data_IF_857439522537
#
_entry.id   IF_857439522537
#
_cell.length_a   1.000
_cell.length_b   1.000
_cell.length_c   1.000
_cell.angle_alpha   90.00
_cell.angle_beta   90.00
_cell.angle_gamma   90.00
#
_symmetry.space_group_name_H-M   'P 1'
#
loop_
_entity.id
_entity.type
_entity.pdbx_description
1 polymer ?
#
# COMPACT_ATOMS: atom_id res chain seq x y z
N UNK A 1 13.49 -24.93 2.09
CA UNK A 1 13.70 -23.40 1.85
C UNK A 1 12.59 -22.34 1.30
N UNK A 2 12.29 -21.26 1.54
CA UNK A 2 11.33 -20.82 1.17
C UNK A 2 11.44 -19.93 0.09
N UNK A 3 11.07 -19.93 -0.87
CA UNK A 3 10.70 -19.02 -1.39
C UNK A 3 9.82 -17.85 -1.49
N UNK A 4 10.49 -16.55 -1.50
CA UNK A 4 9.37 -15.57 -1.73
C UNK A 4 8.76 -15.63 -2.64
N UNK A 5 7.24 -14.84 -1.69
CA UNK A 5 6.37 -15.63 -2.37
C UNK A 5 5.86 -13.58 -3.04
N UNK A 6 6.05 -14.16 -4.66
CA UNK A 6 5.76 -12.51 -5.20
C UNK A 6 4.56 -12.48 -6.46
N UNK A 7 3.68 -13.39 -5.92
CA UNK A 7 2.62 -13.70 -6.69
C UNK A 7 1.82 -12.53 -5.98
N UNK A 8 0.24 -12.02 -6.63
CA UNK A 8 -0.63 -11.16 -6.44
C UNK A 8 -1.80 -12.02 -6.60
N UNK A 9 -2.17 -13.05 -6.07
CA UNK A 9 -3.48 -13.52 -5.70
C UNK A 9 -4.72 -12.61 -6.12
N UNK A 10 -6.08 -13.10 -6.28
CA UNK A 10 -7.18 -12.35 -6.90
C UNK A 10 -7.47 -12.17 -5.20
N UNK A 11 -7.36 -12.93 -4.40
CA UNK A 11 -7.49 -12.85 -2.38
C UNK A 11 -7.37 -11.41 -2.24
N UNK A 12 -5.96 -11.25 -2.38
CA UNK A 12 -5.40 -10.25 -2.08
C UNK A 12 -5.53 -8.66 -2.79
N UNK A 13 -6.13 -9.21 -3.46
CA UNK A 13 -7.01 -7.23 -4.73
C UNK A 13 -7.71 -6.94 -3.40
N UNK A 14 -7.92 -5.54 -3.44
CA UNK A 14 -8.77 -5.27 -2.25
C UNK A 14 -9.96 -4.43 -3.39
N UNK A 15 -11.29 -5.11 -2.73
CA UNK A 15 -12.32 -5.28 -3.71
C UNK A 15 -13.64 -5.10 -2.72
N UNK A 16 -13.86 -5.09 -1.40
CA UNK A 16 -14.63 -5.15 -0.41
C UNK A 16 -14.98 -3.72 -0.44
N UNK A 17 -16.28 -3.29 -0.71
CA UNK A 17 -16.44 -1.68 -0.84
C UNK A 17 -16.97 -1.56 0.87
N UNK A 18 -17.01 -1.96 1.39
CA UNK A 18 -17.11 -1.88 2.72
C UNK A 18 -15.53 -1.41 3.67
N UNK A 19 -14.61 -2.29 2.87
CA UNK A 19 -13.63 -1.99 3.23
C UNK A 19 -12.71 -0.73 2.28
N UNK A 20 -13.12 -0.66 1.58
CA UNK A 20 -12.95 0.29 0.86
C UNK A 20 -13.05 1.82 1.13
N UNK A 21 -14.43 1.68 1.65
CA UNK A 21 -14.97 2.92 2.09
C UNK A 21 -14.16 3.29 3.69
N UNK A 22 -14.68 2.27 4.44
CA UNK A 22 -13.67 2.46 5.65
C UNK A 22 -12.26 3.09 5.78
N UNK A 23 -11.80 2.53 4.61
CA UNK A 23 -10.21 3.30 4.33
C UNK A 23 -10.08 4.43 4.38
N UNK A 24 -11.29 5.17 3.69
CA UNK A 24 -11.19 6.84 3.28
C UNK A 24 -11.58 7.64 4.31
N UNK A 25 -12.88 6.77 5.60
CA UNK A 25 -13.48 7.35 6.80
C UNK A 25 -11.92 7.30 8.05
N UNK A 26 -11.58 6.00 8.14
CA UNK A 26 -10.77 6.00 9.41
C UNK A 26 -9.41 5.50 9.13
N UNK A 27 -9.25 5.94 7.45
CA UNK A 27 -7.57 4.59 7.39
C UNK A 27 -6.44 5.66 7.87
N UNK A 28 -5.35 4.84 8.55
CA UNK A 28 -4.07 6.13 8.74
C UNK A 28 -3.32 6.02 7.43
N UNK A 29 -2.12 6.81 7.12
CA UNK A 29 -1.73 6.92 5.80
C UNK A 29 -0.08 7.31 6.17
N UNK A 30 0.48 6.46 5.13
CA UNK A 30 2.30 6.66 5.78
C UNK A 30 2.56 7.17 3.97
N UNK A 31 3.28 8.25 3.55
CA UNK A 31 4.17 8.78 2.07
C UNK A 31 5.56 8.32 2.03
N UNK A 32 6.02 8.40 0.90
CA UNK A 32 6.98 8.64 0.40
C UNK A 32 6.96 9.05 -1.06
N UNK A 33 7.02 10.10 -1.24
CA UNK A 33 6.31 11.15 -2.18
C UNK A 33 6.99 10.66 -3.35
N UNK A 34 6.41 10.47 -4.47
CA UNK A 34 4.74 10.48 -4.82
C UNK A 34 4.38 9.50 -4.54
N UNK A 35 4.26 8.61 -4.17
CA UNK A 35 3.33 7.60 -3.31
C UNK A 35 3.00 8.05 -1.96
N UNK A 36 1.64 7.14 -1.61
CA UNK A 36 1.00 7.09 -0.58
C UNK A 36 0.33 5.82 -0.44
N UNK A 37 0.28 5.45 1.34
CA UNK A 37 -0.48 4.35 1.63
C UNK A 37 -1.28 4.67 2.28
N UNK A 38 -2.71 4.23 2.37
CA UNK A 38 -3.42 4.30 3.20
C UNK A 38 -4.12 2.93 3.83
N UNK A 39 -4.43 2.60 5.04
CA UNK A 39 -4.38 1.71 5.65
C UNK A 39 -5.66 1.57 6.87
N UNK A 40 -6.02 0.39 6.92
CA UNK A 40 -6.48 -0.05 7.91
C UNK A 40 -6.33 -1.34 8.43
N UNK A 41 -6.21 -1.53 9.77
CA UNK A 41 -5.99 -3.37 9.91
C UNK A 41 -7.46 -3.69 10.34
N UNK A 42 -7.27 -5.03 9.90
CA UNK A 42 -8.72 -6.14 9.31
C UNK A 42 -8.70 -6.80 10.76
N UNK A 43 -9.47 -7.42 11.30
CA UNK A 43 -9.74 -8.21 12.30
C UNK A 43 -10.53 -9.10 12.20
N UNK A 44 -10.47 -10.25 10.98
CA UNK A 44 -11.35 -11.14 10.03
C UNK A 44 -10.49 -12.29 9.81
N UNK A 45 -10.98 -13.47 10.27
CA UNK A 45 -10.62 -14.76 9.97
C UNK A 45 -11.02 -15.23 8.57
N UNK A 46 -9.65 -15.92 7.56
CA UNK A 46 -10.47 -16.60 6.29
C UNK A 46 -10.06 -15.36 5.60
N UNK A 47 -9.08 -14.45 5.90
CA UNK A 47 -8.63 -13.20 4.88
C UNK A 47 -7.28 -13.61 5.17
N UNK A 48 -7.15 -12.37 3.36
CA UNK A 48 -5.12 -12.67 3.22
C UNK A 48 -4.81 -11.61 4.38
N UNK A 49 -3.48 -11.69 4.82
CA UNK A 49 -2.75 -10.91 5.37
C UNK A 49 -2.95 -9.51 5.16
N UNK A 50 -2.76 -9.57 3.39
CA UNK A 50 -2.65 -8.36 2.97
C UNK A 50 -3.93 -7.97 1.89
N UNK A 51 -4.70 -6.93 1.91
CA UNK A 51 -5.71 -6.62 1.42
C UNK A 51 -5.49 -5.16 0.32
N UNK A 52 -4.64 -5.49 -0.97
CA UNK A 52 -4.28 -4.06 -1.66
C UNK A 52 -5.14 -3.77 -2.84
N UNK A 53 -5.02 -2.69 -2.94
CA UNK A 53 -5.57 -1.99 -3.92
C UNK A 53 -4.75 -1.09 -4.64
N UNK A 54 -4.95 -0.11 -5.78
CA UNK A 54 -4.07 0.76 -6.44
C UNK A 54 -4.85 1.92 -6.81
N UNK A 55 -4.51 3.08 -7.06
CA UNK A 55 -5.07 4.04 -7.36
C UNK A 55 -4.53 5.16 -8.29
N UNK A 56 -4.87 5.34 -9.41
CA UNK A 56 -4.46 6.53 -10.28
C UNK A 56 -5.26 7.99 -9.85
N UNK A 57 -5.52 9.44 -9.86
CA UNK A 57 -6.22 10.17 -10.12
C UNK A 57 -6.05 10.52 -11.50
N UNK A 58 -7.56 11.12 -12.02
CA UNK A 58 -7.71 12.05 -12.95
C UNK A 58 -6.49 12.83 -12.83
N UNK A 59 -6.48 13.55 -11.51
CA UNK A 59 -6.25 15.12 -11.45
C UNK A 59 -4.41 14.59 -12.04
N UNK A 60 -3.76 13.55 -12.01
CA UNK A 60 -2.62 13.62 -12.67
C UNK A 60 -2.78 12.92 -13.41
N UNK A 61 -3.57 12.15 -14.13
CA UNK A 61 -3.51 11.04 -15.43
C UNK A 61 -4.74 11.88 -15.96
N UNK A 62 -5.47 12.51 -17.06
CA UNK A 62 -6.57 12.64 -17.61
C UNK A 62 -6.85 10.99 -18.70
N UNK A 63 -5.77 10.87 -18.94
CA UNK A 63 -6.11 9.46 -19.71
C UNK A 63 -6.32 8.49 -19.16
N UNK A 64 -6.99 7.52 -19.30
CA UNK A 64 -7.23 6.23 -19.16
C UNK A 64 -6.25 5.53 -19.46
N UNK A 65 -5.66 5.26 -20.10
CA UNK A 65 -4.54 4.54 -20.75
C UNK A 65 -2.83 4.79 -20.30
N UNK A 66 -3.04 6.03 -19.35
CA UNK A 66 -1.72 6.47 -18.47
C UNK A 66 -1.94 6.15 -17.12
N UNK A 67 -3.39 6.18 -16.82
CA UNK A 67 -3.50 5.26 -15.36
C UNK A 67 -4.07 4.18 -15.23
N UNK A 68 -3.94 3.61 -16.06
CA UNK A 68 -3.83 2.06 -16.50
C UNK A 68 -2.52 1.34 -16.02
N UNK A 69 -1.48 2.54 -17.09
CA UNK A 69 -0.10 2.18 -16.89
C UNK A 69 0.78 2.56 -15.76
N UNK A 70 0.42 3.29 -14.71
CA UNK A 70 0.52 3.13 -13.22
C UNK A 70 0.57 2.80 -12.42
N UNK A 71 -1.12 2.37 -12.83
CA UNK A 71 -1.18 1.24 -11.58
C UNK A 71 -0.79 0.41 -11.87
N UNK A 72 -0.38 -0.51 -13.15
CA UNK A 72 0.01 -1.44 -13.26
C UNK A 72 1.15 -1.49 -12.48
N UNK A 73 2.09 -0.26 -12.61
CA UNK A 73 3.79 0.51 -11.87
C UNK A 73 3.59 0.40 -10.63
N UNK A 74 2.27 0.38 -9.89
CA UNK A 74 1.86 0.19 -8.65
C UNK A 74 2.04 -1.21 -8.05
N UNK A 75 1.16 -1.98 -9.13
CA UNK A 75 1.10 -3.71 -8.43
C UNK A 75 2.24 -4.11 -9.18
N UNK A 76 2.89 -3.91 -10.39
CA UNK A 76 4.00 -4.86 -9.93
C UNK A 76 5.17 -4.53 -8.95
N UNK A 77 5.54 -3.14 -8.20
CA UNK A 77 6.53 -2.78 -7.92
C UNK A 77 5.95 -3.54 -6.39
N UNK A 78 4.68 -3.47 -5.95
CA UNK A 78 4.06 -4.11 -4.66
C UNK A 78 4.25 -5.64 -4.67
N UNK A 79 4.11 -6.50 -6.11
CA UNK A 79 4.20 -8.05 -5.93
C UNK A 79 5.53 -8.45 -5.51
N UNK A 80 6.50 -7.73 -5.97
CA UNK A 80 8.09 -7.44 -5.94
C UNK A 80 8.59 -7.71 -4.72
N UNK A 81 7.98 -6.55 -4.15
CA UNK A 81 8.22 -6.05 -2.81
C UNK A 81 7.48 -6.35 -1.88
N UNK A 82 6.42 -6.70 -1.27
CA UNK A 82 5.46 -7.00 -0.63
C UNK A 82 6.13 -8.27 0.20
N UNK A 83 7.13 -9.12 0.07
CA UNK A 83 7.80 -10.02 1.72
C UNK A 83 8.35 -8.85 2.60
N UNK A 84 8.70 -7.98 2.31
CA UNK A 84 9.00 -7.08 2.71
C UNK A 84 8.62 -6.89 4.34
N UNK A 85 6.76 -6.42 4.25
CA UNK A 85 5.80 -6.31 4.59
C UNK A 85 5.75 -7.91 5.61
N UNK A 86 5.23 -9.00 4.64
CA UNK A 86 4.75 -10.14 5.08
C UNK A 86 5.56 -10.40 6.25
N UNK A 87 7.32 -10.90 5.91
CA UNK A 87 8.08 -11.01 6.96
C UNK A 87 8.16 -10.42 8.39
N UNK A 88 7.66 -8.87 8.49
CA UNK A 88 7.75 -8.09 9.37
C UNK A 88 6.14 -7.90 9.95
N UNK A 89 5.14 -8.60 9.49
CA UNK A 89 4.20 -8.00 10.04
C UNK A 89 3.13 -9.68 10.24
N UNK A 90 2.63 -9.55 11.61
CA UNK A 90 1.45 -10.45 11.54
C UNK A 90 0.18 -9.97 12.15
N UNK A 91 -0.20 -9.31 11.89
CA UNK A 91 -1.67 -8.10 11.29
C UNK A 91 -1.92 -8.07 9.85
N UNK A 92 -3.61 -8.27 10.34
CA UNK A 92 -3.82 -7.91 8.74
C UNK A 92 -4.32 -7.06 8.64
N UNK A 93 -4.08 -6.44 7.44
CA UNK A 93 -4.44 -5.17 6.66
C UNK A 93 -5.42 -5.07 5.46
N UNK A 94 -6.06 -4.26 5.43
CA UNK A 94 -6.56 -3.76 4.16
C UNK A 94 -5.86 -1.90 3.76
N UNK A 95 -5.64 -2.31 2.05
CA UNK A 95 -4.42 -1.24 1.99
C UNK A 95 -4.85 -0.76 0.41
N UNK A 96 -4.54 1.11 0.13
CA UNK A 96 -4.49 1.26 -1.03
C UNK A 96 -3.50 2.08 -1.27
N UNK A 97 -3.00 1.58 -2.57
CA UNK A 97 -1.89 2.90 -2.75
C UNK A 97 -1.70 3.68 -3.66
N UNK A 98 -1.38 5.16 -3.45
CA UNK A 98 -1.55 5.78 -4.70
C UNK A 98 -0.31 6.51 -5.26
N UNK A 99 -0.93 6.82 -6.73
CA UNK A 99 0.76 6.88 -7.22
C UNK A 99 0.08 8.94 -7.34
N UNK A 100 0.67 9.70 -6.61
CA UNK A 100 0.47 11.50 -6.50
C UNK A 100 1.27 12.32 -7.25
N UNK A 101 1.50 12.02 -8.41
CA UNK A 101 2.41 13.24 -9.66
C UNK A 101 1.99 13.16 -10.57
N UNK A 102 2.09 14.18 -11.41
CA UNK A 102 2.21 14.16 -12.79
C UNK A 102 3.28 13.24 -13.34
N UNK A 103 4.62 13.38 -12.80
CA UNK A 103 5.40 12.97 -13.02
C UNK A 103 5.71 11.34 -13.40
N UNK A 104 6.19 10.99 -14.61
CA UNK A 104 6.34 9.73 -15.47
C UNK A 104 7.69 8.91 -14.60
N UNK A 105 7.66 8.25 -13.44
CA UNK A 105 8.46 7.77 -13.09
C UNK A 105 8.99 6.46 -13.55
N UNK A 106 10.07 6.18 -13.63
CA UNK A 106 10.32 4.81 -14.69
C UNK A 106 10.34 3.44 -12.98
N UNK A 107 10.31 2.32 -13.80
CA UNK A 107 10.39 1.27 -12.47
C UNK A 107 11.00 1.71 -11.27
N UNK A 108 12.34 1.43 -11.75
CA UNK A 108 13.31 1.58 -10.82
C UNK A 108 13.29 2.68 -9.40
N UNK A 109 12.60 3.76 -10.23
CA UNK A 109 12.10 4.81 -9.18
C UNK A 109 11.32 4.71 -8.56
N UNK A 110 10.28 3.97 -9.15
CA UNK A 110 8.21 3.82 -7.91
C UNK A 110 8.86 2.38 -7.23
N UNK A 111 9.79 1.59 -7.57
CA UNK A 111 10.43 0.72 -7.00
C UNK A 111 11.33 1.02 -5.41
N UNK A 112 12.11 2.04 -5.88
CA UNK A 112 12.72 2.99 -4.98
C UNK A 112 11.74 3.52 -3.87
N UNK A 113 10.94 4.00 -4.29
CA UNK A 113 9.67 4.84 -3.42
C UNK A 113 9.47 3.66 -2.70
N UNK A 114 8.54 2.59 -3.06
CA UNK A 114 7.76 1.77 -2.68
C UNK A 114 8.40 1.12 -1.67
N UNK A 115 9.79 0.87 -1.89
CA UNK A 115 10.83 0.21 -0.29
C UNK A 115 10.80 1.24 0.71
N UNK A 116 10.89 2.34 0.34
CA UNK A 116 11.13 3.49 1.41
C UNK A 116 9.57 3.73 2.10
N UNK A 117 8.51 3.31 1.18
CA UNK A 117 7.14 3.98 1.51
C UNK A 117 6.68 2.44 3.15
N UNK A 118 7.41 1.48 2.70
CA UNK A 118 7.45 0.23 3.38
C UNK A 118 8.10 0.28 4.97
N UNK A 119 9.29 0.95 4.41
CA UNK A 119 9.84 1.09 5.82
C UNK A 119 8.98 2.10 6.29
N UNK A 120 8.61 2.57 6.33
CA UNK A 120 7.82 3.66 6.92
C UNK A 120 6.75 3.02 7.69
N UNK A 121 5.94 2.06 6.85
CA UNK A 121 4.78 1.48 7.41
C UNK A 121 5.13 0.80 8.41
N UNK A 122 6.61 0.08 8.47
CA UNK A 122 6.71 -0.64 9.23
C UNK A 122 7.60 -0.11 10.55
N UNK A 123 7.76 0.91 10.39
CA UNK A 123 8.42 1.74 11.79
C UNK A 123 6.74 2.29 12.10
N UNK A 124 5.95 2.79 11.53
CA UNK A 124 4.51 2.84 12.24
C UNK A 124 4.39 2.01 12.90
N UNK A 125 4.26 0.41 12.37
CA UNK A 125 3.44 -0.40 13.08
C UNK A 125 4.14 -0.79 13.92
N UNK A 126 5.71 -0.27 14.26
CA UNK A 126 6.15 -0.73 15.49
C UNK A 126 6.04 0.22 16.60
N UNK A 127 5.90 1.10 16.28
CA UNK A 127 5.64 2.18 17.26
C UNK A 127 4.61 2.25 18.34
N UNK A 128 4.96 1.95 19.63
CA UNK A 128 3.73 1.99 20.38
C UNK A 128 2.87 2.89 20.60
N UNK A 129 1.68 2.67 21.04
CA UNK A 129 0.26 3.34 20.57
C UNK A 129 0.53 4.72 21.43
N UNK A 130 1.34 4.51 22.85
CA UNK A 130 1.42 6.00 23.65
C UNK A 130 2.83 6.54 23.04
N UNK A 131 3.66 6.19 22.40
CA UNK A 131 4.81 7.21 21.34
C UNK A 131 3.81 7.71 20.65
N UNK A 132 3.20 7.15 19.48
CA UNK A 132 2.31 7.71 18.85
C UNK A 132 1.43 9.14 19.70
N UNK A 133 0.66 8.68 20.16
CA UNK A 133 0.11 9.83 21.14
C UNK A 133 1.13 10.90 21.53
N UNK A 134 2.50 10.69 21.77
CA UNK A 134 3.28 11.52 22.82
C UNK A 134 3.48 12.47 21.42
N UNK A 135 3.64 11.55 20.19
CA UNK A 135 4.06 12.56 19.13
C UNK A 135 3.07 13.29 18.41
N UNK A 136 1.91 13.04 18.60
CA UNK A 136 0.70 14.13 18.52
C UNK A 136 0.87 15.61 19.06
N UNK A 137 1.61 15.57 20.26
CA UNK A 137 2.36 17.18 20.78
C UNK A 137 2.91 18.07 19.39
#
# INVERSE_FOLDING_TARGET
>A
MTKQNETYPREEKLKAKRLIDELFITGKSVSKYPLRLVYIEVDEEGVPQFQTGVSVSKRYFKKAVDRNYYKRLLRETYRKNKHLLVDQMDKKFAMMLFYQTKDRLNYQEVEHKMKGLFEKFIKQQQATPTESDNQAI
#
